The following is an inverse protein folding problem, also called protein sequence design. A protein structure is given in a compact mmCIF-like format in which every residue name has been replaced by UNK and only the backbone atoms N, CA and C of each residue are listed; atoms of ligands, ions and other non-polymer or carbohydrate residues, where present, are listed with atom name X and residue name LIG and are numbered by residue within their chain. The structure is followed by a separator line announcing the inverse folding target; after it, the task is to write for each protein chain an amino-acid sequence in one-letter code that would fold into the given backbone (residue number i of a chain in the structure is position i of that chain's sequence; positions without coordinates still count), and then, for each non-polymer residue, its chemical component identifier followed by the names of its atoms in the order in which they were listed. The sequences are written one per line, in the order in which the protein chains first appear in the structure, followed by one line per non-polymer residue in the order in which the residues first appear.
data_IF_371077904061
#
_entry.id   IF_371077904061
#
_cell.length_a   1.000
_cell.length_b   1.000
_cell.length_c   1.000
_cell.angle_alpha   90.00
_cell.angle_beta   90.00
_cell.angle_gamma   90.00
#
_symmetry.space_group_name_H-M   'P 1'
#
loop_
_entity.id
_entity.type
_entity.pdbx_description
1 polymer ?
#
# COMPACT_ATOMS: atom_id res chain seq x y z
N UNK A 1 -8.48 1.55 -27.40
CA UNK A 1 -7.70 1.05 -26.75
C UNK A 1 -8.35 -0.18 -26.28
N UNK A 2 -7.91 -1.41 -26.93
CA UNK A 2 -8.24 -3.05 -26.65
C UNK A 2 -7.72 -3.47 -25.21
N UNK A 3 -9.04 -3.35 -24.48
CA UNK A 3 -8.59 -4.03 -23.15
C UNK A 3 -8.21 -5.39 -23.49
N UNK A 4 -6.89 -5.91 -22.66
CA UNK A 4 -6.79 -7.14 -22.52
C UNK A 4 -8.09 -8.09 -21.74
N UNK A 5 -8.85 -8.90 -22.83
CA UNK A 5 -9.37 -9.43 -22.29
C UNK A 5 -9.14 -11.03 -21.11
N UNK A 6 -9.01 -10.73 -19.72
CA UNK A 6 -8.75 -11.61 -18.82
C UNK A 6 -8.14 -10.43 -17.90
N UNK A 7 -7.76 -9.80 -17.60
CA UNK A 7 -7.15 -8.69 -16.54
C UNK A 7 -8.04 -7.91 -16.15
N UNK A 8 -8.06 -8.29 -15.08
CA UNK A 8 -8.95 -7.79 -13.89
C UNK A 8 -8.61 -6.19 -13.93
N UNK A 9 -9.60 -5.17 -14.54
CA UNK A 9 -9.40 -4.03 -14.49
C UNK A 9 -8.78 -3.28 -13.38
N UNK A 10 -7.76 -2.66 -13.39
CA UNK A 10 -7.06 -2.27 -12.16
C UNK A 10 -7.13 -1.07 -12.17
N UNK A 11 -8.31 -0.79 -11.37
CA UNK A 11 -8.92 0.47 -10.44
C UNK A 11 -7.97 0.95 -9.31
N UNK A 12 -7.52 2.24 -9.74
CA UNK A 12 -6.47 2.93 -9.22
C UNK A 12 -6.93 3.59 -7.90
N UNK A 13 -7.03 2.90 -6.91
CA UNK A 13 -7.58 3.93 -5.87
C UNK A 13 -6.52 4.74 -5.56
N UNK A 14 -6.85 6.11 -5.14
CA UNK A 14 -6.27 6.86 -4.87
C UNK A 14 -5.63 7.10 -3.27
N UNK A 15 -6.05 6.42 -2.54
CA UNK A 15 -6.07 6.24 -1.49
C UNK A 15 -4.74 5.91 -0.66
N UNK A 16 -4.14 4.91 -1.67
CA UNK A 16 -2.69 4.67 -0.99
C UNK A 16 -2.11 5.17 -2.23
N UNK A 17 -1.36 6.49 -2.23
CA UNK A 17 -0.67 6.83 -3.20
C UNK A 17 1.04 6.44 -2.77
N UNK A 18 1.36 5.98 -1.84
CA UNK A 18 2.40 5.39 -1.74
C UNK A 18 2.54 3.44 -2.55
N UNK A 19 1.26 2.91 -2.22
CA UNK A 19 1.84 1.63 -2.85
C UNK A 19 2.87 1.48 -4.16
N UNK A 20 3.29 2.64 -4.45
CA UNK A 20 4.02 2.68 -5.52
C UNK A 20 5.20 2.66 -5.40
N UNK A 21 6.00 2.85 -4.20
CA UNK A 21 7.26 3.43 -3.47
C UNK A 21 7.34 2.61 -2.57
N UNK A 22 6.13 2.30 -1.99
CA UNK A 22 6.20 1.16 -0.53
C UNK A 22 6.50 -0.54 -0.88
N UNK A 23 7.84 -0.90 -0.31
CA UNK A 23 8.36 -2.19 -0.12
C UNK A 23 8.21 -2.72 1.22
N UNK A 24 8.19 -4.19 1.11
CA UNK A 24 8.11 -5.23 2.11
C UNK A 24 9.11 -5.14 2.84
N UNK A 25 9.60 -4.89 4.10
CA UNK A 25 10.89 -4.71 4.34
C UNK A 25 11.60 -6.55 4.33
N UNK A 26 10.81 -7.11 4.25
CA UNK A 26 11.29 -8.81 4.59
C UNK A 26 11.22 -9.37 3.12
N UNK A 27 10.57 -9.38 2.10
CA UNK A 27 10.85 -9.39 0.72
C UNK A 27 11.00 -8.86 -0.59
N UNK A 28 10.87 -7.57 -0.04
CA UNK A 28 11.02 -6.41 -1.22
C UNK A 28 9.86 -6.19 -2.11
N UNK A 29 8.93 -7.25 -2.24
CA UNK A 29 7.92 -7.40 -2.98
C UNK A 29 6.77 -5.94 -2.76
N UNK A 30 6.31 -5.08 -3.77
CA UNK A 30 5.47 -3.81 -3.70
C UNK A 30 4.19 -4.22 -2.64
N UNK A 31 3.71 -3.40 -1.96
CA UNK A 31 2.91 -2.83 -0.87
C UNK A 31 1.27 -3.03 -1.93
N UNK A 32 0.73 -3.35 -1.42
CA UNK A 32 -0.89 -3.29 -1.86
C UNK A 32 -1.68 -2.59 -1.34
N UNK A 33 -2.84 -2.48 -1.53
CA UNK A 33 -4.05 -1.76 -0.99
C UNK A 33 -4.73 -3.03 -0.35
N UNK A 34 -5.23 -3.35 0.89
CA UNK A 34 -5.98 -4.30 1.68
C UNK A 34 -6.78 -3.54 2.31
N UNK A 35 -8.46 -4.12 1.84
CA UNK A 35 -9.41 -3.53 3.19
C UNK A 35 -10.38 -4.36 3.91
N UNK A 36 -10.59 -3.71 5.27
CA UNK A 36 -10.87 -4.28 6.17
C UNK A 36 -12.05 -3.65 6.38
N UNK A 37 -13.50 -4.30 6.17
CA UNK A 37 -14.48 -3.98 6.26
C UNK A 37 -15.34 -4.16 7.73
N UNK A 38 -15.72 -3.59 8.75
CA UNK A 38 -16.22 -3.27 9.96
C UNK A 38 -17.46 -3.02 10.04
N UNK A 39 -18.47 -2.84 10.86
CA UNK A 39 -20.24 -2.91 11.13
C UNK A 39 -19.90 -1.47 11.22
N UNK A 40 -19.09 -0.26 11.09
CA UNK A 40 -19.19 0.77 11.61
C UNK A 40 -18.27 1.60 11.11
N UNK A 41 -17.47 1.12 10.03
CA UNK A 41 -16.15 1.87 9.11
C UNK A 41 -15.51 0.42 8.08
N UNK A 42 -14.88 1.22 7.01
CA UNK A 42 -13.64 0.61 6.47
C UNK A 42 -12.34 1.11 6.94
N UNK A 43 -11.71 0.45 6.86
CA UNK A 43 -10.01 0.63 7.10
C UNK A 43 -9.34 0.25 6.19
N UNK A 44 -8.69 1.39 5.58
CA UNK A 44 -7.61 0.95 4.12
C UNK A 44 -6.29 0.38 5.27
N UNK A 45 -5.63 -0.51 4.72
CA UNK A 45 -4.09 -0.78 4.51
C UNK A 45 -3.26 -0.88 3.65
N UNK A 46 -2.09 -0.57 3.69
CA UNK A 46 -0.91 -0.99 2.60
C UNK A 46 -0.34 -2.07 2.93
N UNK A 47 -0.57 -3.15 2.25
CA UNK A 47 0.33 -4.87 2.85
C UNK A 47 1.17 -5.07 1.66
N UNK A 48 2.15 -6.19 2.32
CA UNK A 48 2.72 -7.12 1.26
C UNK A 48 2.05 -8.03 0.03
N UNK A 49 2.28 -7.42 -1.11
CA UNK A 49 1.75 -7.81 -2.26
C UNK A 49 2.01 -9.55 -2.55
N UNK A 50 3.08 -10.08 -2.06
CA UNK A 50 3.24 -11.38 -1.85
C UNK A 50 2.02 -12.20 -0.72
N UNK A 51 2.45 -11.79 0.56
CA UNK A 51 1.26 -12.14 1.42
C UNK A 51 -0.19 -11.93 1.13
N UNK A 52 -0.80 -10.87 -0.02
CA UNK A 52 -2.25 -10.83 -0.17
C UNK A 52 -2.55 -12.08 -1.55
N UNK A 53 -1.35 -12.57 -2.16
CA UNK A 53 -1.65 -13.48 -3.04
C UNK A 53 -1.40 -15.29 -2.77
N UNK A 54 -0.03 -15.04 -1.84
CA UNK A 54 0.34 -16.50 -1.09
C UNK A 54 0.24 -16.98 0.38
N UNK A 55 -0.85 -15.79 1.05
CA UNK A 55 -0.35 -15.51 2.39
C UNK A 55 0.11 -15.91 3.28
N UNK A 56 0.67 -16.55 4.38
CA UNK A 56 1.60 -16.32 5.64
C UNK A 56 2.45 -17.92 4.74
N UNK A 57 2.61 -18.38 3.87
CA UNK A 57 3.44 -19.16 3.49
C UNK A 57 4.67 -18.17 2.43
N UNK A 58 4.69 -17.29 2.56
CA UNK A 58 5.39 -16.45 1.79
C UNK A 58 5.98 -15.00 2.66
N UNK A 59 5.13 -14.47 3.46
CA UNK A 59 5.41 -13.41 4.29
C UNK A 59 4.53 -13.21 5.63
N UNK A 60 4.98 -12.21 6.71
CA UNK A 60 4.32 -12.56 7.62
C UNK A 60 3.43 -11.03 7.14
N UNK A 61 2.40 -11.14 8.05
CA UNK A 61 1.37 -10.39 8.35
C UNK A 61 1.96 -8.69 8.82
N UNK A 62 2.10 -7.85 7.60
CA UNK A 62 3.21 -6.36 7.56
C UNK A 62 2.45 -5.47 6.94
N UNK A 63 1.07 -5.39 7.92
CA UNK A 63 0.20 -4.54 7.59
C UNK A 63 0.49 -2.56 7.97
N UNK A 64 0.42 -1.88 7.19
CA UNK A 64 0.39 -0.48 7.60
C UNK A 64 -0.65 0.49 7.60
N UNK A 65 -1.66 0.93 8.29
CA UNK A 65 -2.78 1.57 7.81
C UNK A 65 -2.53 2.88 7.06
N UNK A 66 -3.26 3.00 6.02
CA UNK A 66 -2.89 4.10 5.15
C UNK A 66 -2.70 5.39 5.64
N UNK A 67 -3.15 5.90 6.38
CA UNK A 67 -3.61 7.05 7.09
C UNK A 67 -2.11 7.76 7.68
N UNK A 68 -1.61 6.62 8.22
CA UNK A 68 -0.25 6.53 9.23
C UNK A 68 0.86 6.37 7.92
N UNK A 69 0.71 5.86 7.04
CA UNK A 69 1.60 5.68 6.15
C UNK A 69 1.79 6.98 5.21
N UNK A 70 0.72 7.45 5.13
CA UNK A 70 0.99 9.00 4.42
C UNK A 70 1.80 10.33 4.97
N UNK A 71 0.65 10.12 6.44
CA UNK A 71 1.51 11.05 7.65
C UNK A 71 2.86 11.15 7.28
N UNK A 72 3.21 10.18 7.76
CA UNK A 72 5.01 9.66 7.87
C UNK A 72 5.64 10.29 6.64
N UNK A 73 5.11 9.83 5.75
CA UNK A 73 5.79 10.25 4.72
C UNK A 73 5.74 12.07 4.35
N UNK A 74 4.25 12.17 4.50
CA UNK A 74 4.24 14.23 4.35
C UNK A 74 5.18 14.46 5.04
N UNK A 75 5.63 14.06 6.58
CA UNK A 75 6.22 15.07 7.22
C UNK A 75 8.03 14.30 6.90
N UNK A 76 7.98 13.41 6.44
CA UNK A 76 9.47 12.95 6.15
C UNK A 76 9.94 14.15 4.74
N UNK A 77 8.61 14.35 3.82
CA UNK A 77 9.23 15.07 2.89
C UNK A 77 9.49 16.45 3.34
N UNK A 78 8.42 17.08 3.97
CA UNK A 78 8.61 18.60 4.23
C UNK A 78 9.66 18.86 4.93
N UNK A 79 10.49 17.46 6.25
CA UNK A 79 11.46 17.55 6.93
C UNK A 79 12.98 17.71 5.90
N UNK A 80 12.80 16.68 4.58
CA UNK A 80 13.97 17.12 3.64
C UNK A 80 13.97 18.22 2.56
N UNK A 81 12.33 18.79 2.67
CA UNK A 81 12.60 20.26 2.15
C UNK A 81 13.10 21.21 2.95
N UNK A 82 12.89 21.31 4.54
CA UNK A 82 13.41 22.13 5.46
C UNK A 82 14.91 21.96 5.32
N UNK A 83 15.88 21.07 5.48
CA UNK A 83 17.06 20.57 5.43
C UNK A 83 18.02 20.95 4.22
N UNK A 84 16.86 21.43 3.22
CA UNK A 84 17.62 21.93 1.52
C UNK A 84 17.95 23.73 1.40
N UNK A 85 17.04 24.16 2.70
CA UNK A 85 17.14 25.26 2.54
C UNK A 85 18.48 26.36 3.74
#
# INVERSE_FOLDING_TARGET
MESKEGKLKRIYDDECSLTSILKCLVFGSGMVIMRTTNKLAIISYCGCGNWKNKDTAVCNSNFIRVDKANDMYLEKYQNFYRMKR
#
